data_IF_087451878389
#
_entry.id   IF_087451878389
#
_cell.length_a   1.000
_cell.length_b   1.000
_cell.length_c   1.000
_cell.angle_alpha   90.00
_cell.angle_beta   90.00
_cell.angle_gamma   90.00
#
_symmetry.space_group_name_H-M   'P 1'
#
loop_
_entity.id
_entity.type
_entity.pdbx_description
1 polymer ?
#
# COMPACT_ATOMS: atom_id res chain seq x y z
N UNK A 1 -6.32 -20.17 11.52
CA UNK A 1 -4.93 -20.36 10.88
C UNK A 1 -4.53 -18.51 10.55
N UNK A 2 -5.75 -18.00 9.56
CA UNK A 2 -4.99 -16.48 9.53
C UNK A 2 -4.71 -15.68 10.73
N UNK A 3 -5.23 -15.59 11.48
CA UNK A 3 -4.29 -14.61 12.54
C UNK A 3 -2.96 -14.68 12.78
N UNK A 4 -2.30 -15.73 12.88
CA UNK A 4 -1.30 -16.22 12.83
C UNK A 4 -0.35 -15.72 11.16
N UNK A 5 -1.16 -16.18 10.18
CA UNK A 5 -0.70 -15.16 9.09
C UNK A 5 -0.82 -13.56 8.75
N UNK A 6 -1.75 -13.01 9.92
CA UNK A 6 -1.72 -11.90 9.41
C UNK A 6 -0.61 -11.14 10.68
N UNK A 7 -0.25 -11.93 12.06
CA UNK A 7 0.96 -11.84 12.62
C UNK A 7 2.07 -11.62 11.82
N UNK A 8 2.28 -13.03 11.02
CA UNK A 8 3.28 -12.90 10.04
C UNK A 8 3.64 -11.57 9.11
N UNK A 9 2.64 -10.80 8.85
CA UNK A 9 2.46 -10.30 7.48
C UNK A 9 2.67 -8.45 8.45
N UNK A 10 2.35 -8.51 9.30
CA UNK A 10 2.73 -7.40 10.38
C UNK A 10 4.43 -7.61 10.77
N UNK A 11 4.77 -8.94 11.06
CA UNK A 11 5.95 -8.90 10.96
C UNK A 11 7.00 -8.63 10.62
N UNK A 12 6.56 -9.42 8.76
CA UNK A 12 6.80 -8.91 7.42
C UNK A 12 7.27 -7.36 7.29
N UNK A 13 6.08 -6.58 7.69
CA UNK A 13 5.76 -5.29 6.92
C UNK A 13 6.99 -4.38 8.19
N UNK A 14 6.88 -5.10 9.12
CA UNK A 14 8.45 -4.68 10.30
C UNK A 14 9.42 -4.80 9.74
N UNK A 15 9.73 -5.69 9.53
CA UNK A 15 11.13 -6.50 8.55
C UNK A 15 11.84 -5.55 7.40
N UNK A 16 10.44 -5.31 6.77
CA UNK A 16 10.37 -4.36 5.24
C UNK A 16 10.78 -2.72 5.97
N UNK A 17 10.10 -2.37 6.88
CA UNK A 17 10.70 -1.21 7.54
C UNK A 17 11.60 -0.82 8.07
N UNK A 18 12.42 -1.66 9.14
CA UNK A 18 13.66 -1.92 9.28
C UNK A 18 14.32 -1.54 8.10
N UNK A 19 14.65 -2.51 7.15
CA UNK A 19 15.31 -3.12 5.71
C UNK A 19 15.55 -1.69 5.18
N UNK A 20 14.26 -1.26 4.97
CA UNK A 20 13.96 0.49 4.28
C UNK A 20 14.59 1.48 4.72
N UNK A 21 14.43 1.24 6.15
CA UNK A 21 15.37 2.31 7.32
C UNK A 21 16.70 2.08 7.09
N UNK A 22 17.51 1.14 7.41
CA UNK A 22 18.26 0.55 7.41
C UNK A 22 19.24 1.39 6.21
N UNK A 23 18.44 0.94 4.64
CA UNK A 23 19.40 1.73 3.77
C UNK A 23 19.54 3.32 3.40
N UNK A 24 18.16 3.77 4.45
CA UNK A 24 18.06 5.30 3.72
C UNK A 24 18.93 6.12 3.59
N UNK A 25 19.25 7.00 2.48
CA UNK A 25 20.17 7.62 2.32
C UNK A 25 19.54 9.36 2.15
N UNK A 26 18.39 9.62 1.80
CA UNK A 26 18.13 10.80 2.31
C UNK A 26 16.29 10.49 2.50
N UNK A 27 16.17 11.82 2.87
CA UNK A 27 13.79 12.08 2.96
C UNK A 27 13.86 12.58 1.89
N UNK A 28 13.36 11.97 0.78
CA UNK A 28 12.87 12.58 -0.44
C UNK A 28 11.29 12.32 -0.95
N UNK A 29 11.20 12.17 -2.03
CA UNK A 29 9.38 11.70 -2.14
C UNK A 29 9.39 9.98 -1.93
N UNK A 30 10.26 9.73 -1.97
CA UNK A 30 10.01 8.03 -1.81
C UNK A 30 10.08 7.61 -0.51
N UNK A 31 10.30 8.45 0.41
CA UNK A 31 10.39 8.11 1.50
C UNK A 31 8.64 8.24 2.07
N UNK A 32 7.86 8.43 1.17
CA UNK A 32 6.24 8.31 1.73
C UNK A 32 5.96 7.26 1.88
N UNK A 33 6.61 5.69 0.80
CA UNK A 33 6.69 4.75 1.32
C UNK A 33 6.58 3.81 2.59
N UNK A 34 7.08 4.87 3.78
CA UNK A 34 7.16 4.27 4.99
C UNK A 34 5.64 4.92 5.64
N UNK A 35 5.17 5.49 4.86
CA UNK A 35 3.96 5.74 5.84
C UNK A 35 3.18 5.10 5.29
N UNK A 36 2.90 4.33 3.90
CA UNK A 36 2.41 3.02 3.79
C UNK A 36 2.71 2.07 4.07
N UNK A 37 3.81 1.94 4.41
CA UNK A 37 4.62 0.62 5.62
C UNK A 37 4.03 0.42 6.86
N UNK A 38 3.99 1.63 7.43
CA UNK A 38 3.25 2.14 8.78
C UNK A 38 1.89 1.40 8.82
N UNK A 39 1.19 2.26 7.99
CA UNK A 39 -0.46 2.31 7.66
C UNK A 39 -0.77 0.73 7.94
N UNK A 40 0.18 -0.41 6.74
CA UNK A 40 -0.26 -2.25 7.01
C UNK A 40 0.44 -2.88 8.04
N UNK A 41 1.14 -2.16 8.55
CA UNK A 41 1.91 -2.74 10.07
C UNK A 41 0.84 -2.94 10.88
N UNK A 42 0.13 -1.32 10.93
CA UNK A 42 -1.28 -1.36 11.82
C UNK A 42 -2.15 -1.91 11.73
N UNK A 43 -2.02 -2.09 10.46
CA UNK A 43 -3.95 -2.60 9.73
C UNK A 43 -3.53 -4.11 10.08
N UNK A 44 -2.80 -4.79 9.55
CA UNK A 44 -2.39 -6.16 9.99
C UNK A 44 -2.28 -6.60 11.73
N UNK A 45 -1.79 -5.40 12.34
CA UNK A 45 -2.11 -6.02 13.65
C UNK A 45 -2.84 -5.91 14.23
N UNK A 46 -3.86 -4.99 14.01
CA UNK A 46 -5.67 -5.20 14.13
C UNK A 46 -6.09 -5.76 14.16
N UNK A 47 -5.98 -6.13 12.23
CA UNK A 47 -6.72 -7.88 12.68
C UNK A 47 -6.25 -8.81 13.03
N UNK A 48 -4.75 -8.99 13.48
CA UNK A 48 -4.34 -10.02 13.63
C UNK A 48 -4.58 -10.14 15.33
N UNK A 49 -4.52 -8.94 15.77
CA UNK A 49 -4.88 -8.65 17.56
C UNK A 49 -6.63 -9.01 17.58
N UNK A 50 -7.81 -9.23 17.01
CA UNK A 50 -8.98 -8.36 16.67
C UNK A 50 -9.52 -9.79 17.72
N UNK A 51 -9.20 -10.94 17.76
CA UNK A 51 -9.85 -11.73 18.63
C UNK A 51 -9.41 -12.01 19.97
N UNK A 52 -8.25 -11.39 20.55
CA UNK A 52 -8.01 -11.07 21.61
C UNK A 52 -8.28 -9.54 22.07
N UNK A 53 -8.64 -9.09 21.44
CA UNK A 53 -9.26 -7.92 21.85
C UNK A 53 -11.06 -7.63 22.11
N UNK A 54 -11.71 -8.66 21.21
CA UNK A 54 -12.77 -9.00 21.32
C UNK A 54 -14.08 -7.91 20.69
N UNK A 55 -14.77 -8.08 20.39
CA UNK A 55 -16.16 -7.35 20.01
C UNK A 55 -16.08 -6.58 21.10
N UNK A 56 -16.29 -5.12 20.27
CA UNK A 56 -16.65 -3.84 20.82
C UNK A 56 -16.54 -2.76 20.63
N UNK A 57 -16.58 -1.68 20.89
CA UNK A 57 -16.43 -0.17 20.85
C UNK A 57 -14.45 -0.26 20.68
N UNK A 58 -13.90 -0.86 20.88
CA UNK A 58 -12.47 -0.65 21.15
C UNK A 58 -12.16 -0.93 19.93
N UNK A 59 -12.59 -2.58 19.48
CA UNK A 59 -11.83 -2.80 18.43
C UNK A 59 -12.33 -2.19 17.10
N UNK A 60 -13.73 -1.47 17.05
CA UNK A 60 -14.36 -0.95 16.29
C UNK A 60 -13.90 0.18 15.59
N UNK A 61 -13.18 1.11 16.93
CA UNK A 61 -12.44 2.36 16.84
C UNK A 61 -10.81 1.98 15.93
N UNK A 62 -10.88 1.19 16.60
CA UNK A 62 -9.04 0.79 16.05
C UNK A 62 -9.54 0.44 14.69
N UNK A 63 -10.82 -0.29 13.90
CA UNK A 63 -10.95 -0.62 12.96
C UNK A 63 -10.91 0.53 12.14
N UNK A 64 -12.09 1.40 12.36
CA UNK A 64 -12.16 3.12 11.56
C UNK A 64 -10.72 3.44 11.57
N UNK A 65 -10.03 3.59 12.35
CA UNK A 65 -8.28 4.14 11.88
C UNK A 65 -7.94 3.21 10.90
N UNK A 66 -8.28 2.06 10.62
CA UNK A 66 -7.32 1.24 9.31
C UNK A 66 -7.93 2.06 8.21
N UNK A 67 -9.06 1.76 7.78
CA UNK A 67 -9.92 2.58 6.63
C UNK A 67 -9.50 3.91 6.30
N UNK A 68 -8.79 4.94 7.26
CA UNK A 68 -8.84 6.16 7.42
C UNK A 68 -7.28 5.93 6.72
N UNK A 69 -6.37 5.24 7.47
CA UNK A 69 -5.11 4.72 7.11
C UNK A 69 -5.30 4.43 5.73
N UNK A 70 -5.92 3.49 5.17
CA UNK A 70 -5.94 3.39 4.13
C UNK A 70 -6.30 4.59 3.16
N UNK A 71 -7.34 5.25 3.81
CA UNK A 71 -7.59 6.16 2.43
C UNK A 71 -6.52 7.24 2.34
N UNK A 72 -5.90 7.78 3.50
CA UNK A 72 -4.61 8.78 3.34
C UNK A 72 -3.51 8.69 3.44
N UNK A 73 -2.91 7.05 3.21
CA UNK A 73 -1.99 6.83 2.74
C UNK A 73 -1.39 6.08 1.85
N UNK A 74 -2.40 5.33 1.28
CA UNK A 74 -2.19 4.15 -0.06
C UNK A 74 -1.94 5.04 -1.32
N UNK A 75 -2.70 6.34 -1.19
CA UNK A 75 -2.62 7.56 -2.66
C UNK A 75 -1.31 7.82 -2.54
N UNK A 76 -0.27 8.00 -1.64
CA UNK A 76 1.03 8.90 -1.55
C UNK A 76 1.55 7.74 -2.45
N UNK A 77 1.59 6.91 -2.57
CA UNK A 77 2.06 5.75 -3.46
C UNK A 77 2.81 6.70 -5.08
N UNK A 78 1.76 7.54 -5.27
CA UNK A 78 1.67 8.15 -6.40
C UNK A 78 2.93 9.34 -6.43
N UNK A 79 3.13 9.81 -4.94
CA UNK A 79 4.31 10.65 -4.64
C UNK A 79 5.53 9.95 -4.54
N UNK A 80 5.68 8.71 -4.13
CA UNK A 80 6.95 8.08 -4.27
C UNK A 80 7.18 7.43 -5.31
N UNK A 81 6.16 7.53 -6.68
CA UNK A 81 6.35 7.14 -7.83
C UNK A 81 7.33 8.04 -8.30
N UNK A 82 6.79 9.65 -8.25
CA UNK A 82 7.47 10.57 -8.90
C UNK A 82 8.92 10.74 -8.21
N UNK A 83 8.50 10.42 -6.98
CA UNK A 83 10.20 10.41 -6.04
C UNK A 83 11.35 9.30 -7.15
N UNK A 84 10.71 8.10 -7.57
CA UNK A 84 11.54 7.26 -7.71
C UNK A 84 12.24 7.46 -9.41
N UNK A 85 11.15 8.05 -9.90
CA UNK A 85 11.63 8.88 -11.53
C UNK A 85 12.48 9.58 -11.39
N UNK A 86 12.56 10.41 -10.13
CA UNK A 86 13.86 11.41 -10.06
C UNK A 86 14.93 11.32 -9.56
N UNK A 87 14.97 10.37 -8.64
CA UNK A 87 16.49 9.54 -8.47
C UNK A 87 16.49 8.67 -9.44
N UNK A 88 15.53 7.97 -10.08
CA UNK A 88 16.42 7.31 -11.32
C UNK A 88 16.78 8.39 -12.35
N UNK A 89 17.26 9.73 -12.50
CA UNK A 89 17.55 10.49 -13.20
C UNK A 89 16.44 10.99 -14.36
N UNK A 90 15.43 10.94 -14.13
CA UNK A 90 14.18 11.07 -15.21
C UNK A 90 14.17 12.40 -15.31
N UNK A 91 14.58 13.28 -16.51
CA UNK A 91 14.33 14.70 -16.44
C UNK A 91 13.26 15.42 -16.53
N UNK A 92 12.52 15.09 -16.62
CA UNK A 92 10.88 15.48 -16.91
C UNK A 92 10.59 15.39 -15.50
N UNK A 93 10.54 14.44 -15.37
CA UNK A 93 10.12 13.96 -13.48
C UNK A 93 10.56 15.58 -12.31
N UNK A 94 12.02 16.26 -12.55
CA UNK A 94 12.59 16.63 -11.87
C UNK A 94 11.62 18.40 -11.95
N UNK A 95 10.72 18.53 -13.28
CA UNK A 95 10.06 19.94 -13.18
C UNK A 95 9.23 20.05 -11.88
N UNK A 96 9.05 21.02 -11.04
CA UNK A 96 7.79 21.76 -10.78
C UNK A 96 6.59 21.50 -11.08
N UNK A 97 6.31 22.13 -12.32
CA UNK A 97 4.89 21.40 -12.71
C UNK A 97 4.12 20.03 -12.33
N UNK A 98 5.60 18.85 -12.86
CA UNK A 98 4.89 17.56 -12.75
C UNK A 98 4.92 17.53 -11.24
N UNK A 99 5.47 17.77 -10.51
CA UNK A 99 4.84 17.49 -9.03
C UNK A 99 4.16 18.44 -8.37
N UNK A 100 3.15 19.69 -8.90
CA UNK A 100 1.88 19.89 -8.53
C UNK A 100 1.06 18.93 -9.14
N UNK A 101 0.75 18.30 -10.70
CA UNK A 101 0.26 17.44 -10.94
C UNK A 101 0.10 16.18 -10.12
N UNK A 102 1.22 15.77 -9.80
CA UNK A 102 1.07 14.46 -8.98
C UNK A 102 0.26 14.71 -7.94
N UNK A 103 1.01 15.55 -7.36
CA UNK A 103 0.17 16.11 -6.00
C UNK A 103 -1.28 16.24 -6.02
N UNK A 104 -2.00 16.90 -7.01
CA UNK A 104 -3.16 16.84 -6.99
C UNK A 104 -3.62 15.74 -7.58
N UNK A 105 -3.14 14.78 -8.11
CA UNK A 105 -3.80 13.42 -8.51
C UNK A 105 -3.40 12.74 -7.13
N UNK A 106 -2.62 12.57 -6.48
CA UNK A 106 -2.60 12.41 -4.98
C UNK A 106 -3.93 12.87 -4.17
N UNK A 107 -3.93 14.21 -4.10
CA UNK A 107 -5.05 14.60 -3.40
C UNK A 107 -6.55 14.20 -4.04
N UNK A 108 -6.95 13.97 -5.37
CA UNK A 108 -7.69 13.87 -6.29
C UNK A 108 -8.09 11.80 -5.25
N UNK A 109 -7.33 11.58 -5.47
CA UNK A 109 -7.41 9.69 -5.18
C UNK A 109 -7.75 9.82 -3.80
N UNK A 110 -7.50 10.30 -2.83
CA UNK A 110 -7.90 10.83 -1.28
C UNK A 110 -9.05 11.20 -1.36
N UNK A 111 -9.17 12.09 -1.67
CA UNK A 111 -11.08 12.45 -1.56
C UNK A 111 -12.06 11.23 -2.37
N UNK A 112 -11.38 11.12 -3.49
CA UNK A 112 -12.38 9.86 -3.90
C UNK A 112 -12.39 8.61 -2.88
N UNK A 113 -11.09 8.09 -2.75
CA UNK A 113 -11.29 7.07 -1.48
C UNK A 113 -11.61 7.70 0.06
N UNK A 114 -11.47 9.31 0.20
CA UNK A 114 -12.36 9.19 1.53
C UNK A 114 -14.10 8.88 0.84
N UNK A 115 -14.72 9.58 0.13
CA UNK A 115 -16.14 9.95 -0.57
C UNK A 115 -17.07 8.27 -0.33
N UNK A 116 -15.84 7.39 -1.10
CA UNK A 116 -16.48 6.11 -1.14
C UNK A 116 -15.93 4.73 -0.22
N UNK A 117 -15.24 4.89 0.23
CA UNK A 117 -14.92 3.99 1.34
C UNK A 117 -14.93 4.78 3.03
N UNK A 118 -14.71 6.16 3.55
CA UNK A 118 -14.84 6.38 4.76
C UNK A 118 -16.18 7.56 4.82
N UNK A 119 -16.85 7.86 4.25
CA UNK A 119 -17.62 8.70 4.33
C UNK A 119 -19.06 8.12 4.44
N UNK A 120 -19.62 8.21 5.43
CA UNK A 120 -20.61 7.58 6.13
C UNK A 120 -20.31 6.04 6.30
N UNK A 121 -19.04 5.83 6.45
CA UNK A 121 -18.56 4.25 6.68
C UNK A 121 -19.66 3.80 7.89
N UNK A 122 -20.17 2.59 7.82
CA UNK A 122 -21.19 1.99 8.88
C UNK A 122 -20.20 0.21 9.28
N UNK A 123 -19.63 -0.03 9.93
CA UNK A 123 -18.69 -0.78 10.93
C UNK A 123 -19.55 -1.85 11.19
N UNK A 124 -19.92 -3.30 10.39
CA UNK A 124 -20.03 -4.67 10.91
C UNK A 124 -18.92 -5.45 11.62
N UNK A 125 -19.15 -6.43 12.67
CA UNK A 125 -18.53 -7.46 13.01
C UNK A 125 -18.28 -8.54 11.80
N UNK A 126 -17.50 -8.64 11.31
CA UNK A 126 -17.24 -9.93 10.71
C UNK A 126 -16.14 -11.27 11.27
N UNK A 127 -16.87 -12.22 10.85
CA UNK A 127 -16.42 -13.71 11.95
C UNK A 127 -15.68 -14.57 10.90
N UNK A 128 -14.71 -14.56 10.24
CA UNK A 128 -14.18 -15.03 8.95
C UNK A 128 -12.83 -15.70 9.30
N UNK A 129 -12.27 -17.37 9.15
CA UNK A 129 -11.63 -18.35 9.40
C UNK A 129 -10.77 -17.84 10.52
N UNK A 130 -11.11 -17.84 11.34
CA UNK A 130 -10.75 -17.53 13.33
C UNK A 130 -10.15 -16.24 13.20
N UNK A 131 -10.99 -15.01 12.54
CA UNK A 131 -10.74 -13.75 12.87
C UNK A 131 -11.99 -12.91 13.20
N UNK A 132 -11.56 -11.62 14.09
CA UNK A 132 -12.31 -10.96 14.56
C UNK A 132 -12.29 -10.08 14.11
N UNK A 133 -13.23 -9.63 13.18
CA UNK A 133 -12.95 -7.72 12.37
C UNK A 133 -13.83 -7.59 12.42
N UNK A 134 -13.83 -5.37 12.52
CA UNK A 134 -14.62 -5.01 11.54
C UNK A 134 -14.43 -4.70 10.41
N UNK A 135 -15.87 -4.40 9.56
CA UNK A 135 -15.46 -4.25 8.46
C UNK A 135 -16.50 -3.49 7.22
N UNK A 136 -16.78 -2.55 6.41
CA UNK A 136 -17.53 -2.49 5.89
C UNK A 136 -18.86 -3.01 5.90
N UNK A 137 -20.22 -2.38 6.35
CA UNK A 137 -21.17 -3.31 5.94
C UNK A 137 -22.04 -2.81 4.67
N UNK A 138 -21.52 -1.65 3.60
CA UNK A 138 -22.12 -1.71 2.23
C UNK A 138 -20.73 -2.06 1.45
N UNK A 139 -19.51 -3.63 1.55
CA UNK A 139 -18.86 -3.26 0.26
C UNK A 139 -18.79 -2.93 -1.14
N UNK A 140 -18.32 -2.05 -1.30
CA UNK A 140 -18.04 -2.08 -3.19
C UNK A 140 -17.91 -3.04 -3.71
N UNK A 141 -18.86 -3.40 -4.42
CA UNK A 141 -18.76 -4.25 -5.67
C UNK A 141 -17.63 -4.18 -6.74
N UNK A 142 -16.83 -4.43 -6.60
CA UNK A 142 -14.92 -4.75 -7.03
C UNK A 142 -14.05 -4.39 -6.47
N UNK A 143 -13.03 -4.41 -7.19
CA UNK A 143 -11.73 -4.19 -6.67
C UNK A 143 -11.78 -1.96 -6.73
N UNK A 144 -11.46 -1.68 -5.00
CA UNK A 144 -11.26 -0.42 -4.91
C UNK A 144 -10.62 -0.04 -6.07
N UNK A 145 -11.32 1.25 -6.55
CA UNK A 145 -11.34 2.09 -7.11
C UNK A 145 -9.75 2.59 -7.39
N UNK A 146 -9.44 3.43 -5.99
CA UNK A 146 -8.43 3.52 -5.48
C UNK A 146 -7.12 3.10 -6.08
N UNK A 147 -7.22 1.65 -5.61
CA UNK A 147 -6.24 1.12 -5.49
C UNK A 147 -6.02 0.40 -7.52
N UNK A 148 -6.84 0.58 -8.29
CA UNK A 148 -6.50 0.96 -9.34
C UNK A 148 -5.61 1.78 -9.97
N UNK A 149 -6.68 3.18 -9.70
CA UNK A 149 -5.56 4.21 -9.89
C UNK A 149 -4.38 4.15 -9.79
N UNK A 150 -3.95 4.03 -8.54
CA UNK A 150 -2.24 4.17 -7.70
C UNK A 150 -1.66 2.72 -9.02
N UNK A 151 -2.15 2.00 -9.00
CA UNK A 151 -1.71 0.46 -9.77
C UNK A 151 -1.17 0.69 -10.97
N UNK A 152 -2.50 1.59 -12.22
CA UNK A 152 -1.39 2.49 -12.93
C UNK A 152 -0.48 3.14 -13.40
N UNK A 153 -0.46 4.22 -11.94
CA UNK A 153 0.47 4.92 -11.76
C UNK A 153 1.69 3.79 -11.46
N UNK A 154 1.92 3.26 -10.51
CA UNK A 154 2.80 1.74 -10.26
C UNK A 154 3.58 0.98 -11.31
N UNK A 155 2.82 0.97 -12.50
CA UNK A 155 2.83 0.02 -13.84
C UNK A 155 3.52 1.36 -14.57
N UNK A 156 3.13 2.21 -14.75
CA UNK A 156 3.49 3.16 -16.08
C UNK A 156 5.12 3.49 -14.88
N UNK A 157 4.90 3.76 -14.20
CA UNK A 157 6.72 4.00 -13.60
C UNK A 157 7.56 3.23 -13.55
N UNK A 158 6.85 2.02 -13.08
CA UNK A 158 7.84 0.51 -13.65
C UNK A 158 8.37 0.35 -14.93
N UNK A 159 7.65 0.67 -15.67
CA UNK A 159 8.11 0.65 -17.17
C UNK A 159 8.77 1.73 -17.17
N UNK A 160 8.93 2.70 -17.06
CA UNK A 160 9.49 3.82 -16.86
C UNK A 160 11.02 3.26 -16.67
N UNK A 161 11.33 2.95 -15.10
CA UNK A 161 12.07 2.38 -14.69
C UNK A 161 12.83 1.14 -15.89
N UNK A 162 12.19 0.36 -16.10
CA UNK A 162 12.92 -0.89 -17.00
C UNK A 162 13.54 -0.18 -17.71
N UNK A 163 13.02 0.94 -18.45
CA UNK A 163 13.46 1.54 -19.92
C UNK A 163 14.90 2.75 -19.84
N UNK A 164 14.69 2.84 -18.05
CA UNK A 164 15.58 4.28 -18.58
C UNK A 164 17.02 3.48 -17.50
N UNK A 165 16.86 2.55 -16.41
CA UNK A 165 17.64 1.96 -15.61
C UNK A 165 17.75 0.40 -15.48
N UNK A 166 16.98 -0.17 -16.88
CA UNK A 166 17.13 -1.75 -16.54
C UNK A 166 16.33 -2.35 -15.54
N UNK A 167 15.63 -1.53 -14.75
CA UNK A 167 15.11 -2.14 -13.44
C UNK A 167 13.46 -2.68 -13.15
N UNK A 168 12.97 -3.89 -13.59
CA UNK A 168 11.66 -4.76 -13.81
C UNK A 168 11.11 -4.89 -12.86
N UNK A 169 11.62 -4.82 -11.30
CA UNK A 169 10.47 -4.98 -10.28
C UNK A 169 9.82 -4.65 -9.89
N UNK A 170 9.75 -3.33 -9.73
CA UNK A 170 8.52 -2.25 -9.33
C UNK A 170 7.00 -2.95 -10.10
N UNK A 171 7.86 -3.14 -11.58
CA UNK A 171 6.48 -3.63 -12.85
C UNK A 171 5.77 -5.07 -12.61
N UNK A 172 7.05 -6.09 -12.16
CA UNK A 172 7.02 -7.31 -11.68
C UNK A 172 5.86 -7.25 -10.38
N UNK A 173 5.78 -6.28 -9.47
CA UNK A 173 5.18 -6.44 -8.20
C UNK A 173 4.06 -5.50 -8.48
N UNK A 174 3.94 -4.57 -9.08
CA UNK A 174 2.58 -4.27 -9.48
C UNK A 174 1.41 -5.09 -10.44
N UNK A 175 2.08 -6.13 -11.43
CA UNK A 175 1.50 -6.60 -12.30
C UNK A 175 1.05 -7.69 -11.17
N UNK A 176 1.93 -8.30 -10.41
CA UNK A 176 1.34 -9.51 -9.61
C UNK A 176 0.20 -8.87 -8.99
N UNK A 177 0.56 -7.97 -8.23
CA UNK A 177 -0.65 -7.37 -7.10
C UNK A 177 -2.19 -7.13 -7.65
N UNK A 178 -1.91 -6.33 -9.51
CA UNK A 178 -2.95 -6.08 -10.22
C UNK A 178 -3.50 -7.32 -10.55
N UNK A 179 -2.92 -8.78 -10.65
CA UNK A 179 -4.01 -10.20 -11.29
C UNK A 179 -4.09 -10.68 -10.35
N UNK A 180 -3.40 -10.47 -9.12
CA UNK A 180 -4.23 -10.76 -7.95
C UNK A 180 -5.51 -10.86 -7.42
N UNK A 181 -5.62 -8.90 -7.36
CA UNK A 181 -6.75 -8.80 -7.14
C UNK A 181 -7.73 -8.49 -7.81
N UNK A 182 -7.42 -9.51 -9.00
CA UNK A 182 -8.46 -9.15 -10.49
C UNK A 182 -9.05 -11.12 -10.32
N UNK A 183 -8.16 -12.01 -9.64
CA UNK A 183 -8.30 -13.33 -9.83
C UNK A 183 -8.62 -13.89 -8.84
N UNK A 184 -10.12 -14.65 -8.28
CA UNK A 184 -10.60 -15.71 -7.47
C UNK A 184 -9.76 -16.48 -7.25
N UNK A 185 -9.00 -16.68 -6.33
CA UNK A 185 -8.07 -17.13 -5.74
C UNK A 185 -8.90 -18.35 -4.71
N UNK A 186 -9.09 -19.86 -5.36
CA UNK A 186 -9.85 -20.67 -4.35
C UNK A 186 -9.21 -21.40 -3.37
N UNK A 187 -8.90 -20.34 -2.29
CA UNK A 187 -8.12 -20.45 -0.92
C UNK A 187 -8.85 -19.55 0.27
N UNK A 188 -9.20 -20.40 0.53
CA UNK A 188 -10.31 -19.91 2.06
C UNK A 188 -9.33 -19.48 3.27
N UNK A 189 -9.23 -17.97 2.86
CA UNK A 189 -8.66 -17.43 3.74
C UNK A 189 -9.00 -15.99 2.95
N UNK A 190 -8.57 -14.95 4.53
CA UNK A 190 -8.57 -13.58 4.03
C UNK A 190 -7.11 -12.94 3.78
N UNK A 191 -6.23 -13.38 4.39
CA UNK A 191 -4.57 -13.65 3.84
C UNK A 191 -4.32 -13.19 2.52
N UNK A 192 -4.87 -13.69 1.61
CA UNK A 192 -4.32 -13.81 0.32
C UNK A 192 -4.46 -12.50 -0.28
N UNK A 193 -5.19 -11.28 -0.32
CA UNK A 193 -4.68 -10.15 -0.42
C UNK A 193 -3.49 -9.47 0.03
N UNK A 194 -3.46 -9.59 1.03
CA UNK A 194 -2.27 -9.24 2.14
C UNK A 194 -0.66 -9.78 1.73
N UNK A 195 -0.81 -11.16 1.03
CA UNK A 195 0.65 -11.47 0.51
C UNK A 195 0.89 -10.85 -0.71
N UNK A 196 -0.21 -10.42 -1.73
CA UNK A 196 0.24 -9.45 -2.91
C UNK A 196 0.76 -8.18 -2.81
N UNK A 197 -0.49 -7.60 -1.57
CA UNK A 197 0.43 -6.13 -1.27
C UNK A 197 1.99 -6.43 -0.29
N UNK A 198 2.26 -7.60 0.37
CA UNK A 198 3.58 -7.77 0.86
C UNK A 198 4.45 -8.01 -0.06
N UNK A 199 4.16 -8.52 -1.10
CA UNK A 199 5.22 -8.64 -2.02
C UNK A 199 5.49 -7.35 -3.16
N UNK A 200 4.23 -6.82 -3.41
CA UNK A 200 4.17 -5.61 -4.10
C UNK A 200 5.34 -4.75 -3.21
N UNK A 201 4.72 -4.45 -1.93
CA UNK A 201 5.97 -3.54 -0.80
C UNK A 201 7.36 -4.07 -0.79
N UNK A 202 7.44 -5.25 -1.23
CA UNK A 202 9.00 -5.58 -0.86
C UNK A 202 9.45 -5.19 -2.78
N UNK A 203 9.02 -4.88 -3.23
CA UNK A 203 9.20 -4.52 -4.75
C UNK A 203 9.75 -3.23 -4.79
N UNK A 204 8.77 -2.29 -4.29
CA UNK A 204 8.79 -0.91 -3.88
C UNK A 204 9.78 -0.37 -2.95
N UNK A 205 10.06 -1.51 -1.84
CA UNK A 205 11.60 -1.54 -0.95
C UNK A 205 12.81 -1.17 -1.83
N UNK A 206 12.38 -2.51 -2.50
CA UNK A 206 13.53 -2.74 -3.29
C UNK A 206 14.28 -1.86 -4.12
N UNK A 207 12.74 -1.24 -5.16
CA UNK A 207 13.19 0.16 -5.79
C UNK A 207 13.47 1.30 -5.47
N UNK A 208 13.09 1.43 -3.90
CA UNK A 208 13.63 2.64 -3.53
C UNK A 208 15.20 2.30 -3.44
N UNK A 209 15.89 1.34 -2.60
CA UNK A 209 17.24 1.49 -2.18
C UNK A 209 17.70 1.23 -3.35
N UNK A 210 17.05 0.63 -4.70
CA UNK A 210 18.29 0.58 -5.64
C UNK A 210 18.20 2.07 -6.36
N UNK A 211 17.22 2.88 -6.42
CA UNK A 211 17.60 4.10 -7.08
C UNK A 211 17.86 5.16 -6.17
N UNK A 212 18.12 4.95 -5.33
CA UNK A 212 18.81 6.06 -4.09
C UNK A 212 20.14 5.56 -4.20
N UNK A 213 20.53 4.53 -4.08
CA UNK A 213 21.86 4.11 -4.45
C UNK A 213 22.84 4.92 -5.78
N UNK A 214 21.69 4.48 -6.58
CA UNK A 214 22.31 5.32 -8.11
C UNK A 214 22.78 6.55 -7.87
N UNK A 215 21.77 7.35 -7.47
CA UNK A 215 22.04 8.87 -7.43
C UNK A 215 22.97 9.33 -6.40
N UNK A 216 23.65 8.93 -5.23
CA UNK A 216 24.54 8.71 -4.11
C UNK A 216 26.05 7.79 -5.04
N UNK A 217 25.86 7.26 -5.91
CA UNK A 217 27.43 6.15 -6.15
C UNK A 217 28.24 6.88 -7.41
#
# INVERSE_FOLDING_TARGET
MDTILFFLFTAAYIGLLIWALSKQRSWNLTSFLYLVLLGLIYDNAIIASGRYIGEGPLLENLSFIRFWSHALLTPTLALFSLGALRQAGVGWAKKKAVFYVVLGYTLAMIAVEFVFEVWGLELMVEKEYGLVKYASADPASGPPIMILLVTIVLIATGILLWKHIGWKWMLIGAGVMTIGSFVPIPVDSAAVTNAFELFLLFTLVWTKITVESKEYG
#
